data_IF_603151208166
#
_entry.id   IF_603151208166
#
_cell.length_a   1.000
_cell.length_b   1.000
_cell.length_c   1.000
_cell.angle_alpha   90.00
_cell.angle_beta   90.00
_cell.angle_gamma   90.00
#
_symmetry.space_group_name_H-M   'P 1'
#
loop_
_entity.id
_entity.type
_entity.pdbx_description
1 polymer ?
#
# COMPACT_ATOMS: atom_id res chain seq x y z
N UNK A 1 1.96 44.17 -35.35
CA UNK A 1 0.33 44.07 -35.61
C UNK A 1 0.50 42.10 -34.63
N UNK A 2 0.42 41.99 -33.71
CA UNK A 2 0.52 40.49 -32.55
C UNK A 2 -1.11 39.97 -32.66
N UNK A 3 -1.72 39.02 -33.16
CA UNK A 3 -2.79 38.58 -33.16
C UNK A 3 -3.21 38.17 -31.24
N UNK A 4 -4.33 38.64 -31.12
CA UNK A 4 -4.72 38.65 -29.43
C UNK A 4 -5.78 37.19 -29.67
N UNK A 5 -6.13 36.63 -30.85
CA UNK A 5 -6.84 35.40 -30.91
C UNK A 5 -6.50 34.28 -30.29
N UNK A 6 -5.45 33.64 -29.81
CA UNK A 6 -5.28 32.63 -29.32
C UNK A 6 -6.11 31.97 -27.56
N UNK A 7 -5.72 33.73 -26.92
CA UNK A 7 -6.32 33.74 -25.65
C UNK A 7 -7.74 33.30 -25.63
N UNK A 8 -8.33 33.96 -26.36
CA UNK A 8 -9.60 34.35 -26.40
C UNK A 8 -10.69 32.87 -26.80
N UNK A 9 -9.52 32.24 -27.28
CA UNK A 9 -10.30 30.53 -27.66
C UNK A 9 -9.95 29.43 -27.14
N UNK A 10 -9.12 30.11 -26.06
CA UNK A 10 -8.43 29.29 -24.95
C UNK A 10 -9.56 29.52 -23.98
N UNK A 11 -9.89 30.70 -23.45
CA UNK A 11 -11.03 30.94 -22.84
C UNK A 11 -12.30 30.57 -22.82
N UNK A 12 -13.12 30.35 -23.94
CA UNK A 12 -14.07 29.87 -25.03
C UNK A 12 -14.28 28.28 -24.11
N UNK A 13 -13.00 27.41 -24.09
CA UNK A 13 -12.67 26.29 -24.61
C UNK A 13 -12.88 25.94 -22.83
N UNK A 14 -12.54 26.23 -22.42
CA UNK A 14 -12.45 26.54 -20.47
C UNK A 14 -13.59 26.27 -19.94
N UNK A 15 -14.20 27.19 -20.53
CA UNK A 15 -15.65 27.99 -19.78
C UNK A 15 -16.43 26.96 -20.47
N UNK A 16 -16.52 26.16 -21.79
CA UNK A 16 -17.56 25.10 -21.94
C UNK A 16 -17.12 23.88 -21.67
N UNK A 17 -16.13 23.34 -21.13
CA UNK A 17 -15.77 22.14 -20.54
C UNK A 17 -15.88 22.29 -18.85
N UNK A 18 -16.04 23.63 -18.28
CA UNK A 18 -16.47 23.78 -17.14
C UNK A 18 -17.92 23.70 -17.17
N UNK A 19 -18.67 24.18 -17.88
CA UNK A 19 -20.35 23.97 -17.87
C UNK A 19 -20.71 22.66 -18.26
N UNK A 20 -20.08 21.92 -18.76
CA UNK A 20 -20.43 20.74 -18.88
C UNK A 20 -20.20 19.64 -17.74
N UNK A 21 -18.81 19.57 -17.30
CA UNK A 21 -18.79 19.56 -15.70
C UNK A 21 -19.61 19.85 -14.73
N UNK A 22 -20.19 21.06 -14.71
CA UNK A 22 -21.50 21.54 -13.78
C UNK A 22 -22.24 20.64 -13.77
N UNK A 23 -22.88 20.52 -15.27
CA UNK A 23 -24.46 19.50 -15.42
C UNK A 23 -24.28 18.31 -15.03
N UNK A 24 -22.98 17.26 -14.94
CA UNK A 24 -22.63 16.46 -14.45
C UNK A 24 -22.45 16.28 -13.32
N UNK A 25 -21.82 17.49 -12.59
CA UNK A 25 -22.10 17.48 -10.85
C UNK A 25 -23.29 17.88 -10.64
N UNK A 26 -24.30 18.54 -11.18
CA UNK A 26 -25.60 18.92 -10.87
C UNK A 26 -26.63 17.34 -11.12
N UNK A 27 -26.48 16.42 -11.49
CA UNK A 27 -27.08 15.33 -11.97
C UNK A 27 -27.27 14.81 -10.64
N UNK A 28 -25.92 14.47 -9.96
CA UNK A 28 -25.82 13.62 -8.48
C UNK A 28 -26.05 14.12 -7.42
N UNK A 29 -27.27 13.18 -7.30
CA UNK A 29 -28.34 13.63 -6.03
C UNK A 29 -27.57 13.42 -4.78
N UNK A 30 -26.99 14.76 -4.39
CA UNK A 30 -26.82 14.98 -2.53
C UNK A 30 -26.73 13.98 -2.05
N UNK A 31 -28.03 13.83 -1.86
CA UNK A 31 -28.92 13.08 -1.10
C UNK A 31 -28.26 11.53 -1.16
N UNK A 32 -27.98 10.53 -2.34
CA UNK A 32 -27.31 9.35 -2.38
C UNK A 32 -25.79 9.75 -1.93
N UNK A 33 -25.33 10.63 -2.06
CA UNK A 33 -23.99 10.79 -1.54
C UNK A 33 -24.15 10.81 -0.17
N UNK A 34 -24.50 11.90 0.27
CA UNK A 34 -24.90 11.80 1.84
C UNK A 34 -25.14 10.36 2.40
N UNK A 35 -26.30 9.63 2.54
CA UNK A 35 -26.70 7.84 2.29
C UNK A 35 -25.77 7.17 2.62
N UNK A 36 -24.69 7.18 1.60
CA UNK A 36 -23.74 6.52 1.11
C UNK A 36 -22.37 7.13 2.53
N UNK A 37 -21.99 8.00 2.51
CA UNK A 37 -20.90 8.61 4.01
C UNK A 37 -21.24 8.33 4.96
N UNK A 38 -22.82 8.30 5.22
CA UNK A 38 -23.52 7.80 6.91
C UNK A 38 -23.20 6.47 6.75
N UNK A 39 -22.73 6.00 5.90
CA UNK A 39 -22.77 4.50 6.63
C UNK A 39 -21.02 4.00 7.03
N UNK A 40 -20.33 4.74 7.22
CA UNK A 40 -18.51 4.76 6.96
C UNK A 40 -18.66 4.84 8.73
N UNK A 41 -19.10 5.69 9.26
CA UNK A 41 -18.01 5.81 10.67
C UNK A 41 -18.30 5.00 11.78
N UNK A 42 -17.24 3.78 12.01
CA UNK A 42 -17.06 3.38 13.18
C UNK A 42 -16.11 4.13 13.66
N UNK A 43 -15.86 4.21 15.08
CA UNK A 43 -15.03 4.77 15.88
C UNK A 43 -14.03 3.59 16.59
N UNK A 44 -13.26 2.87 17.00
CA UNK A 44 -12.78 1.90 17.46
C UNK A 44 -11.61 2.07 17.48
N UNK A 45 -10.80 1.79 18.45
CA UNK A 45 -9.38 1.91 19.41
C UNK A 45 -8.50 1.03 19.46
N UNK A 46 -8.75 0.24 18.75
CA UNK A 46 -7.69 -1.15 18.66
C UNK A 46 -7.22 -1.41 17.37
N UNK A 47 -6.16 -1.53 17.15
CA UNK A 47 -5.70 -1.98 15.36
C UNK A 47 -4.97 -3.05 15.56
N UNK A 48 -5.48 -3.99 14.12
CA UNK A 48 -4.37 -4.86 14.07
C UNK A 48 -3.44 -4.32 12.93
N UNK A 49 -2.31 -4.79 13.31
CA UNK A 49 -1.06 -4.44 11.96
C UNK A 49 -1.20 -4.31 10.81
N UNK A 50 -1.05 -3.62 9.91
CA UNK A 50 -1.49 -3.25 8.36
C UNK A 50 -0.84 -4.57 7.45
N UNK A 51 -1.36 -6.04 7.01
CA UNK A 51 -1.06 -6.71 6.38
C UNK A 51 0.10 -6.32 5.09
N UNK A 52 1.15 -6.79 4.76
CA UNK A 52 2.15 -6.60 3.89
C UNK A 52 2.42 -7.77 3.18
N UNK A 53 2.91 -7.51 1.67
CA UNK A 53 3.49 -8.71 1.16
C UNK A 53 4.74 -8.96 1.34
N UNK A 54 4.87 -10.11 1.27
CA UNK A 54 6.58 -10.85 1.63
C UNK A 54 7.18 -9.77 0.84
N UNK A 55 6.91 -9.83 -0.39
CA UNK A 55 7.95 -8.51 -0.78
C UNK A 55 8.06 -6.74 0.15
N UNK A 56 7.28 -6.47 0.79
CA UNK A 56 6.79 -5.10 1.38
C UNK A 56 7.81 -5.45 2.43
N UNK A 57 7.91 -6.72 3.33
CA UNK A 57 8.00 -6.69 4.51
C UNK A 57 9.62 -6.32 4.34
N UNK A 58 9.94 -7.30 3.54
CA UNK A 58 11.62 -7.19 2.83
C UNK A 58 12.51 -6.07 2.97
N UNK A 59 11.59 -5.29 2.39
CA UNK A 59 11.75 -3.80 2.06
C UNK A 59 11.16 -2.85 3.42
N UNK A 60 10.43 -3.02 4.29
CA UNK A 60 10.27 -2.84 5.88
C UNK A 60 9.06 -1.46 5.30
N UNK A 61 8.36 -2.01 4.32
CA UNK A 61 6.78 -1.39 3.68
C UNK A 61 7.22 -0.52 2.70
N UNK A 62 8.58 -0.50 2.01
CA UNK A 62 8.73 0.51 0.98
C UNK A 62 8.89 0.27 -0.60
N UNK A 63 7.98 1.06 -1.21
CA UNK A 63 7.93 0.16 -2.38
C UNK A 63 6.78 1.20 -3.09
N UNK A 64 6.29 2.35 -2.46
CA UNK A 64 4.92 3.07 -3.78
C UNK A 64 5.31 3.53 -4.68
N UNK A 65 6.67 4.12 -5.29
CA UNK A 65 7.25 4.55 -6.41
C UNK A 65 7.89 3.00 -7.31
N UNK A 66 7.97 1.78 -6.24
CA UNK A 66 8.36 0.73 -6.92
C UNK A 66 7.47 -0.03 -8.03
N UNK A 67 7.82 -0.11 -8.99
CA UNK A 67 7.23 -1.18 -10.36
C UNK A 67 7.09 -2.51 -9.71
N UNK A 68 5.68 -2.46 -8.95
CA UNK A 68 5.56 -3.69 -8.52
C UNK A 68 3.73 -4.65 -8.88
N UNK A 69 4.13 -5.63 -8.89
CA UNK A 69 2.50 -6.17 -9.62
C UNK A 69 1.82 -6.77 -8.56
N UNK A 70 1.92 -7.85 -7.16
CA UNK A 70 1.38 -7.79 -6.43
C UNK A 70 0.92 -7.10 -5.30
N UNK A 71 1.66 -5.82 -5.10
CA UNK A 71 1.47 -4.99 -4.31
C UNK A 71 0.79 -3.74 -4.89
N UNK A 72 -0.03 -3.77 -5.87
CA UNK A 72 -1.24 -3.67 -6.32
C UNK A 72 -2.58 -3.49 -5.69
N UNK A 73 -2.64 -4.75 -5.07
CA UNK A 73 -3.65 -5.03 -4.28
C UNK A 73 -3.76 -4.53 -3.13
N UNK A 74 -2.42 -4.14 -2.49
CA UNK A 74 -2.27 -3.06 -0.96
C UNK A 74 -2.00 -2.19 -1.03
N UNK A 75 -1.07 -1.77 -2.11
CA UNK A 75 0.01 -0.46 -1.80
C UNK A 75 -0.63 0.40 -2.91
N UNK A 76 -0.10 0.72 -4.01
CA UNK A 76 -0.35 1.36 -5.15
C UNK A 76 -0.40 0.54 -6.13
N UNK A 77 -2.44 0.84 -6.39
CA UNK A 77 -2.76 0.16 -7.73
C UNK A 77 -1.80 0.77 -8.99
N UNK A 78 -1.29 1.93 -8.95
CA UNK A 78 -0.85 1.80 -10.26
C UNK A 78 0.01 1.84 -11.01
N UNK A 79 1.02 1.14 -10.07
CA UNK A 79 2.64 0.50 -10.38
C UNK A 79 2.18 -0.99 -11.85
N UNK A 80 0.74 -1.47 -11.29
CA UNK A 80 0.86 -2.58 -11.97
C UNK A 80 0.28 -2.69 -13.62
N UNK A 81 0.12 -1.22 -13.79
CA UNK A 81 0.42 -0.78 -15.45
C UNK A 81 1.06 -0.81 -16.17
N UNK A 82 2.20 -1.03 -15.94
CA UNK A 82 3.68 -1.49 -16.08
C UNK A 82 4.60 -2.37 -16.41
N UNK A 83 3.55 -3.79 -15.98
CA UNK A 83 3.27 -5.19 -16.03
C UNK A 83 2.62 -5.69 -17.24
N UNK A 84 3.19 -6.66 -17.74
CA UNK A 84 2.79 -7.32 -19.25
C UNK A 84 2.22 -8.78 -19.15
N UNK A 85 2.93 -9.11 -17.41
CA UNK A 85 2.68 -10.64 -17.11
C UNK A 85 1.36 -10.81 -15.86
N UNK A 86 0.34 -11.73 -16.15
CA UNK A 86 -0.56 -11.98 -15.22
C UNK A 86 0.25 -12.93 -14.17
N UNK A 87 -0.42 -13.17 -13.18
CA UNK A 87 0.24 -13.96 -11.75
C UNK A 87 -0.82 -14.00 -11.01
N UNK A 88 -0.22 -15.28 -10.34
CA UNK A 88 -1.06 -15.89 -8.83
C UNK A 88 -0.02 -15.91 -7.87
N UNK A 89 -0.33 -15.04 -6.67
CA UNK A 89 0.64 -15.18 -5.69
C UNK A 89 -0.03 -15.23 -4.34
N UNK A 90 0.66 -16.28 -3.46
CA UNK A 90 0.39 -16.71 -1.78
C UNK A 90 1.59 -16.69 -0.93
N UNK A 91 1.08 -15.98 -0.11
CA UNK A 91 2.06 -15.90 1.22
C UNK A 91 1.52 -16.45 2.43
N UNK A 92 2.22 -17.16 3.19
CA UNK A 92 1.80 -17.50 4.82
C UNK A 92 3.04 -16.51 5.62
N UNK A 93 2.65 -16.16 6.36
CA UNK A 93 3.51 -14.92 7.90
C UNK A 93 2.86 -15.56 8.97
N UNK A 94 3.70 -15.33 9.74
CA UNK A 94 3.43 -15.07 10.98
C UNK A 94 4.46 -14.56 11.70
N UNK A 95 4.10 -13.90 13.03
CA UNK A 95 4.73 -13.00 14.29
C UNK A 95 5.07 -13.25 15.79
N UNK A 96 5.81 -13.30 16.23
CA UNK A 96 6.12 -13.64 17.62
C UNK A 96 6.62 -12.19 18.58
N UNK A 97 6.03 -12.27 19.75
CA UNK A 97 6.80 -11.37 20.73
C UNK A 97 7.87 -11.49 21.36
N UNK A 98 8.64 -11.45 21.37
CA UNK A 98 10.48 -11.57 21.71
C UNK A 98 10.26 -10.30 23.12
N UNK A 99 10.41 -10.94 24.11
CA UNK A 99 10.87 -10.53 25.54
C UNK A 99 9.63 -10.11 26.59
N UNK A 100 8.47 -10.31 26.30
CA UNK A 100 7.33 -10.45 26.18
C UNK A 100 7.01 -9.24 27.94
N UNK A 101 6.28 -8.92 28.01
CA UNK A 101 6.24 -8.17 29.94
C UNK A 101 5.65 -8.84 30.31
N UNK A 102 6.03 -8.45 31.48
CA UNK A 102 4.91 -9.40 32.61
C UNK A 102 3.44 -8.57 32.83
N UNK A 103 3.68 -7.72 32.39
CA UNK A 103 2.47 -7.10 32.61
C UNK A 103 1.05 -7.53 31.37
N UNK A 104 1.71 -7.86 30.13
CA UNK A 104 1.06 -8.86 29.36
C UNK A 104 0.16 -10.10 29.30
N UNK A 105 -1.59 -9.42 29.11
CA UNK A 105 -2.09 -10.58 29.37
C UNK A 105 -3.03 -11.57 28.05
N UNK A 106 -2.53 -11.12 27.17
CA UNK A 106 -2.93 -11.58 25.99
C UNK A 106 -1.76 -11.92 25.48
N UNK A 107 -1.68 -12.83 23.94
CA UNK A 107 -0.47 -14.28 23.45
C UNK A 107 -0.68 -13.02 22.63
N UNK A 108 0.55 -12.63 21.81
CA UNK A 108 1.05 -11.72 20.73
C UNK A 108 1.39 -12.20 19.63
N UNK A 109 1.59 -13.63 19.68
CA UNK A 109 1.57 -13.98 18.14
C UNK A 109 0.27 -13.85 17.26
N UNK A 110 1.03 -14.12 15.98
CA UNK A 110 0.14 -13.60 15.00
C UNK A 110 0.24 -14.76 13.66
N UNK A 111 -0.85 -14.75 12.92
CA UNK A 111 -0.46 -16.06 11.70
C UNK A 111 -1.38 -14.80 10.93
N UNK A 112 -0.48 -14.80 9.59
CA UNK A 112 -1.52 -14.28 8.39
C UNK A 112 -1.41 -15.14 7.29
N UNK A 113 -2.49 -14.79 5.94
CA UNK A 113 -2.09 -15.19 4.67
C UNK A 113 -2.44 -14.36 3.74
N UNK A 114 -2.28 -14.59 2.30
CA UNK A 114 -2.75 -13.70 1.96
C UNK A 114 -2.63 -14.27 0.42
N UNK A 115 -3.74 -14.45 -0.45
CA UNK A 115 -4.11 -14.69 -2.17
C UNK A 115 -3.92 -14.24 -2.56
N UNK A 116 -3.52 -12.86 -3.82
CA UNK A 116 -3.45 -12.30 -4.91
C UNK A 116 -3.66 -12.76 -6.61
N UNK A 117 -4.61 -12.58 -7.00
CA UNK A 117 -4.66 -12.68 -8.53
C UNK A 117 -4.25 -11.40 -9.22
N UNK A 118 -3.36 -10.98 -10.34
CA UNK A 118 -3.51 -10.51 -10.95
C UNK A 118 -3.68 -10.54 -12.39
N UNK A 119 -4.50 -9.73 -13.23
CA UNK A 119 -4.49 -9.83 -14.78
C UNK A 119 -4.04 -8.71 -15.11
N UNK A 120 -3.23 -8.30 -16.07
CA UNK A 120 -2.61 -7.56 -16.87
C UNK A 120 -2.81 -7.73 -18.42
N UNK A 121 -3.73 -8.92 -18.80
CA UNK A 121 -3.95 -8.83 -20.49
C UNK A 121 -5.24 -7.81 -21.17
N UNK A 122 -5.49 -7.23 -20.32
CA UNK A 122 -6.13 -5.73 -20.72
C UNK A 122 -5.26 -4.36 -20.72
N UNK A 123 -6.42 -3.21 -21.23
CA UNK A 123 -5.63 -2.34 -21.35
C UNK A 123 -5.99 -1.93 -20.00
N UNK A 124 -7.09 -2.40 -19.27
CA UNK A 124 -7.73 -2.03 -18.17
C UNK A 124 -6.90 -2.97 -16.72
N UNK A 125 -6.03 -2.90 -16.38
CA UNK A 125 -5.03 -3.69 -15.29
C UNK A 125 -5.16 -3.95 -14.14
N UNK A 126 -5.62 -5.38 -13.63
CA UNK A 126 -6.21 -4.74 -11.93
C UNK A 126 -5.44 -6.50 -11.51
N UNK A 127 -5.89 -6.08 -10.03
CA UNK A 127 -5.69 -7.14 -9.47
C UNK A 127 -7.03 -7.42 -8.09
N UNK A 128 -7.36 -8.58 -7.69
CA UNK A 128 -7.91 -9.42 -6.81
C UNK A 128 -7.20 -9.97 -5.56
N UNK A 129 -7.06 -9.69 -4.66
CA UNK A 129 -6.64 -10.27 -2.86
C UNK A 129 -7.73 -10.54 -2.30
N UNK A 130 -7.19 -11.95 -1.34
CA UNK A 130 -8.03 -11.53 -0.03
C UNK A 130 -7.00 -12.30 0.97
N UNK A 131 -7.54 -12.47 2.02
CA UNK A 131 -6.57 -11.91 3.35
C UNK A 131 -7.38 -12.16 4.56
N UNK A 132 -6.42 -13.02 5.37
CA UNK A 132 -6.57 -13.26 6.93
C UNK A 132 -5.94 -13.36 8.04
N UNK A 133 -5.58 -12.42 8.74
CA UNK A 133 -5.10 -12.34 9.81
C UNK A 133 -5.73 -12.82 11.22
N UNK A 134 -4.64 -13.38 12.13
CA UNK A 134 -5.23 -14.10 13.33
C UNK A 134 -4.63 -13.47 14.16
N UNK A 135 -4.53 -12.97 15.73
CA UNK A 135 -4.01 -12.45 17.14
C UNK A 135 -4.66 -12.67 18.00
N UNK A 136 -4.20 -13.89 18.95
CA UNK A 136 -5.29 -13.93 20.02
C UNK A 136 -6.91 -14.21 19.81
N UNK A 137 -7.23 -13.14 20.21
CA UNK A 137 -8.69 -13.27 19.98
C UNK A 137 -9.23 -12.17 19.17
N UNK A 138 -8.44 -11.45 18.25
CA UNK A 138 -8.25 -10.63 17.45
C UNK A 138 -8.08 -11.14 16.11
N UNK A 139 -9.30 -11.04 15.00
CA UNK A 139 -9.12 -11.60 13.21
C UNK A 139 -8.99 -10.34 12.39
N UNK A 140 -8.71 -10.45 11.37
CA UNK A 140 -9.55 -9.58 10.14
C UNK A 140 -9.52 -10.53 8.99
N UNK A 141 -10.33 -9.78 8.11
CA UNK A 141 -10.85 -10.74 6.87
C UNK A 141 -10.76 -9.68 6.14
N UNK A 142 -9.96 -9.49 5.03
CA UNK A 142 -10.14 -8.08 3.83
C UNK A 142 -10.06 -8.79 2.29
N UNK A 143 -10.80 -8.31 1.85
CA UNK A 143 -11.01 -8.03 0.04
C UNK A 143 -10.78 -6.98 -0.70
N UNK A 144 -9.81 -6.84 -1.37
CA UNK A 144 -9.24 -6.22 -2.47
C UNK A 144 -9.29 -6.09 -3.87
N UNK A 145 -9.94 -5.19 -4.12
CA UNK A 145 -10.20 -5.52 -5.99
C UNK A 145 -9.13 -4.03 -6.41
N UNK A 146 -8.46 -4.05 -7.39
CA UNK A 146 -7.75 -2.80 -8.21
C UNK A 146 -7.72 -2.60 -8.93
N UNK A 147 -7.91 -1.44 -10.01
CA UNK A 147 -7.80 -1.20 -11.72
C UNK A 147 -6.59 -0.37 -11.34
N UNK A 148 -6.20 -0.36 -13.10
CA UNK A 148 -5.26 0.70 -13.44
C UNK A 148 -4.99 1.02 -14.48
N UNK A 149 -5.00 2.34 -14.90
CA UNK A 149 -4.76 2.55 -16.62
C UNK A 149 -3.53 4.06 -16.92
N UNK A 150 -3.21 3.79 -17.92
CA UNK A 150 -2.26 4.88 -18.54
C UNK A 150 -2.80 6.08 -18.29
N UNK A 151 -2.17 7.21 -17.68
CA UNK A 151 -2.48 8.79 -18.20
C UNK A 151 -1.34 9.40 -18.98
N UNK A 152 -0.36 8.44 -19.50
CA UNK A 152 0.49 8.52 -20.68
C UNK A 152 0.99 7.42 -21.28
N UNK A 153 2.39 7.85 -22.02
CA UNK A 153 3.14 6.48 -22.22
C UNK A 153 4.32 6.46 -20.71
N UNK A 154 4.39 7.46 -19.89
CA UNK A 154 5.28 6.76 -18.67
C UNK A 154 4.09 7.34 -17.27
N UNK A 155 3.40 7.60 -17.07
CA UNK A 155 2.11 7.81 -16.02
C UNK A 155 1.17 6.58 -16.00
N UNK A 156 0.78 6.56 -14.79
CA UNK A 156 -0.24 5.58 -14.87
C UNK A 156 -1.24 5.69 -13.15
N UNK A 157 -2.68 5.72 -13.42
CA UNK A 157 -3.26 6.02 -12.48
C UNK A 157 -3.65 4.61 -11.79
N UNK A 158 -4.03 4.60 -10.90
CA UNK A 158 -5.03 3.14 -10.27
C UNK A 158 -5.54 3.48 -8.77
N UNK A 159 -6.91 2.84 -8.99
CA UNK A 159 -7.69 2.97 -7.71
C UNK A 159 -7.89 1.52 -7.14
N UNK A 160 -7.89 1.04 -6.01
CA UNK A 160 -8.32 -0.02 -4.89
C UNK A 160 -9.31 0.42 -3.88
N UNK A 161 -10.25 -0.83 -4.51
CA UNK A 161 -11.21 -0.33 -3.44
C UNK A 161 -10.83 -2.00 -2.38
N UNK A 162 -11.09 -1.92 -1.07
CA UNK A 162 -10.89 -2.87 0.22
C UNK A 162 -12.44 -2.72 0.88
N UNK A 163 -12.52 -3.95 1.49
CA UNK A 163 -13.85 -4.39 2.21
C UNK A 163 -13.05 -5.15 3.52
N UNK A 164 -12.74 -4.38 4.41
CA UNK A 164 -12.43 -4.88 5.48
C UNK A 164 -13.38 -5.29 6.41
N UNK A 165 -13.56 -6.81 7.42
CA UNK A 165 -14.50 -7.27 8.32
C UNK A 165 -13.38 -7.47 9.65
N UNK A 166 -13.01 -7.33 10.93
CA UNK A 166 -12.15 -7.51 11.88
C UNK A 166 -12.91 -7.15 13.39
N UNK A 167 -12.97 -8.05 14.43
CA UNK A 167 -13.08 -8.35 15.43
C UNK A 167 -11.70 -7.80 15.97
N UNK A 168 -11.53 -6.56 16.63
CA UNK A 168 -10.35 -6.21 17.14
C UNK A 168 -10.51 -5.44 18.61
N UNK A 169 -11.81 -4.94 18.65
CA UNK A 169 -12.40 -3.84 19.98
C UNK A 169 -13.90 -4.23 19.79
N UNK A 170 -14.25 -5.36 19.03
CA UNK A 170 -15.76 -5.60 18.78
C UNK A 170 -15.68 -5.85 16.79
N UNK A 171 -17.20 -6.44 16.38
CA UNK A 171 -17.11 -6.52 14.92
C UNK A 171 -17.16 -5.17 14.45
N UNK A 172 -16.50 -4.67 13.28
CA UNK A 172 -16.07 -4.02 12.43
C UNK A 172 -16.52 -4.26 11.00
N UNK A 173 -17.27 -3.32 10.34
CA UNK A 173 -17.13 -3.86 8.88
C UNK A 173 -17.29 -2.33 8.32
N UNK A 174 -16.09 -2.14 7.16
CA UNK A 174 -15.94 -1.06 6.44
C UNK A 174 -14.68 -0.84 5.36
N UNK A 175 -14.71 -0.14 4.57
CA UNK A 175 -14.81 0.28 3.21
C UNK A 175 -13.89 1.44 2.60
N UNK A 176 -12.47 0.86 2.34
CA UNK A 176 -11.80 2.00 1.86
C UNK A 176 -11.36 2.03 0.25
N UNK A 177 -11.01 3.62 0.00
CA UNK A 177 -10.63 3.81 -1.52
C UNK A 177 -8.93 3.75 -1.43
N UNK A 178 -7.79 3.46 -2.32
CA UNK A 178 -6.92 4.09 -2.37
C UNK A 178 -6.96 4.56 -3.69
N UNK A 179 -6.26 5.75 -3.71
CA UNK A 179 -5.87 6.37 -5.47
C UNK A 179 -4.01 6.03 -5.33
N UNK A 180 -4.06 5.50 -6.52
CA UNK A 180 -2.46 5.36 -7.05
C UNK A 180 -2.09 6.52 -7.94
N UNK A 181 -0.57 6.98 -7.94
CA UNK A 181 0.38 7.58 -9.19
C UNK A 181 1.42 6.87 -9.19
N UNK A 182 1.78 6.35 -10.48
CA UNK A 182 2.88 6.60 -10.80
C UNK A 182 3.59 6.93 -11.77
N UNK A 183 5.15 7.53 -11.46
CA UNK A 183 5.54 8.33 -13.01
C UNK A 183 6.87 7.63 -13.31
N UNK A 184 7.49 7.04 -14.32
CA UNK A 184 8.55 6.73 -14.99
C UNK A 184 9.35 7.97 -15.63
N UNK A 185 10.25 8.65 -15.09
CA UNK A 185 11.05 9.67 -15.47
C UNK A 185 12.15 9.05 -16.74
N UNK A 186 12.61 7.93 -16.05
CA UNK A 186 13.14 7.22 -17.00
C UNK A 186 13.46 5.43 -16.38
N UNK A 187 13.80 4.59 -17.03
CA UNK A 187 14.22 3.42 -16.93
C UNK A 187 14.60 3.21 -15.53
N UNK A 188 15.49 4.16 -15.04
CA UNK A 188 16.35 4.00 -13.63
C UNK A 188 15.91 4.76 -11.95
N UNK A 189 14.36 5.72 -12.51
CA UNK A 189 14.24 6.58 -12.02
C UNK A 189 12.75 6.56 -12.08
N UNK A 190 11.78 6.19 -10.99
CA UNK A 190 10.22 6.62 -10.66
C UNK A 190 9.90 7.04 -9.39
N UNK A 191 8.86 7.73 -9.75
CA UNK A 191 8.15 8.02 -8.81
C UNK A 191 6.67 7.56 -8.65
N UNK A 192 6.21 7.87 -7.08
CA UNK A 192 5.05 7.33 -7.30
C UNK A 192 3.97 8.16 -6.12
N UNK A 193 2.65 8.18 -5.56
CA UNK A 193 2.38 8.62 -5.11
C UNK A 193 0.83 7.82 -4.31
N UNK A 194 0.54 7.84 -3.23
CA UNK A 194 -1.16 7.33 -3.00
C UNK A 194 -1.69 8.39 -2.05
N UNK A 195 -2.88 8.31 -2.31
CA UNK A 195 -3.84 8.73 -1.10
C UNK A 195 -5.11 7.62 -0.18
N UNK A 196 -4.77 7.14 0.44
CA UNK A 196 -5.20 6.39 1.29
C UNK A 196 -6.42 6.90 1.91
N UNK A 197 -7.80 6.08 1.91
CA UNK A 197 -9.17 6.37 2.78
C UNK A 197 -9.29 7.51 2.64
N UNK A 198 -9.63 8.44 1.77
CA UNK A 198 -10.29 9.93 1.44
C UNK A 198 -11.51 9.89 1.74
N UNK A 199 -12.24 9.07 2.03
CA UNK A 199 -13.51 8.99 2.62
C UNK A 199 -13.77 8.63 3.98
N UNK A 200 -12.87 8.71 4.75
CA UNK A 200 -12.05 9.04 6.40
C UNK A 200 -13.54 7.32 7.06
N UNK A 201 -13.04 6.26 6.44
CA UNK A 201 -13.93 4.60 6.74
C UNK A 201 -12.92 4.18 7.54
N UNK A 202 -11.78 4.17 8.13
CA UNK A 202 -10.80 3.97 9.20
C UNK A 202 -9.87 5.29 9.30
N UNK A 203 -10.19 6.26 9.99
CA UNK A 203 -9.31 7.75 10.29
C UNK A 203 -7.78 6.95 10.16
N UNK A 204 -7.67 6.06 10.97
CA UNK A 204 -5.77 5.44 11.57
C UNK A 204 -5.28 5.14 10.27
N UNK A 205 -6.21 4.67 9.14
CA UNK A 205 -5.61 4.25 7.85
C UNK A 205 -5.29 5.53 7.01
N UNK A 206 -5.70 6.62 7.16
CA UNK A 206 -5.71 7.74 5.89
C UNK A 206 -4.29 7.89 6.04
N UNK A 207 -3.40 8.00 4.65
CA UNK A 207 -2.72 7.99 4.29
C UNK A 207 -2.99 9.15 3.27
N UNK A 208 -1.77 9.94 3.04
CA UNK A 208 -0.90 10.78 1.94
C UNK A 208 0.85 10.40 1.94
N UNK A 209 0.97 9.80 1.11
CA UNK A 209 2.42 9.07 0.60
C UNK A 209 3.32 9.44 -0.07
N UNK A 210 4.32 9.42 -0.54
CA UNK A 210 5.33 9.67 -2.06
C UNK A 210 6.50 8.97 -2.10
N UNK A 211 6.82 8.02 -2.79
CA UNK A 211 8.01 7.39 -3.14
C UNK A 211 9.01 7.60 -4.45
N UNK A 212 10.31 7.38 -4.40
CA UNK A 212 11.02 7.42 -4.96
C UNK A 212 11.64 6.03 -4.94
N UNK A 213 11.77 5.45 -6.45
CA UNK A 213 12.95 4.44 -6.08
C UNK A 213 14.09 4.84 -7.53
N UNK A 214 15.13 4.54 -7.35
CA UNK A 214 16.33 5.05 -8.29
C UNK A 214 17.28 3.35 -8.70
N UNK A 215 17.22 3.30 -9.23
CA UNK A 215 18.26 2.07 -10.08
C UNK A 215 20.18 2.70 -9.73
N UNK A 216 20.77 2.61 -8.80
CA UNK A 216 22.39 3.05 -9.26
C UNK A 216 22.88 2.47 -9.77
N UNK A 217 23.01 1.13 -10.35
CA UNK A 217 23.35 0.46 -10.89
C UNK A 217 22.74 -0.86 -11.77
N UNK A 218 22.80 -1.76 -12.71
CA UNK A 218 21.68 -2.52 -13.04
C UNK A 218 21.44 -3.48 -12.25
N UNK A 219 22.05 -3.81 -11.00
CA UNK A 219 21.95 -4.59 -9.88
C UNK A 219 21.76 -4.42 -8.33
N UNK A 220 21.34 -2.68 -8.93
CA UNK A 220 21.12 -1.89 -7.14
C UNK A 220 20.37 -1.45 -7.44
N UNK A 221 18.93 -1.32 -6.45
CA UNK A 221 17.76 -0.48 -6.23
C UNK A 221 18.14 0.38 -4.90
N UNK A 222 17.77 1.64 -4.85
CA UNK A 222 17.68 2.43 -3.84
C UNK A 222 15.72 2.54 -3.73
N UNK A 223 14.96 2.79 -2.67
CA UNK A 223 13.82 3.51 -2.58
C UNK A 223 13.43 4.07 -1.37
N UNK A 224 13.17 5.28 -1.26
CA UNK A 224 12.69 5.52 0.19
C UNK A 224 11.07 6.51 -0.13
N UNK A 225 10.90 6.04 0.47
CA UNK A 225 9.04 6.55 1.26
C UNK A 225 8.77 7.54 2.15
N UNK A 226 8.00 8.22 2.05
CA UNK A 226 7.85 9.49 3.03
C UNK A 226 5.90 9.23 3.04
N UNK A 227 5.36 9.38 4.25
CA UNK A 227 3.98 9.92 4.62
C UNK A 227 3.45 10.56 5.68
N UNK A 228 2.14 10.62 5.66
CA UNK A 228 1.51 11.25 6.45
C UNK A 228 0.13 10.99 7.02
N UNK A 229 -0.32 10.62 8.14
CA UNK A 229 -1.88 10.62 8.37
C UNK A 229 -2.49 12.10 8.12
N UNK A 230 -3.08 12.43 7.05
CA UNK A 230 -3.86 13.80 7.19
C UNK A 230 -5.11 13.88 7.51
N UNK A 231 -5.66 13.11 8.93
CA UNK A 231 -7.10 13.35 9.45
C UNK A 231 -6.33 13.53 10.96
N UNK A 232 -5.42 13.13 11.40
CA UNK A 232 -4.82 13.81 13.05
C UNK A 232 -3.99 14.15 13.04
N UNK A 233 -3.39 15.15 13.34
CA UNK A 233 -2.13 15.65 13.53
C UNK A 233 -0.84 15.60 12.66
N UNK A 234 -0.81 16.21 11.39
CA UNK A 234 -0.20 15.48 10.54
C UNK A 234 1.18 15.72 10.83
N UNK A 235 1.88 16.70 11.75
CA UNK A 235 2.90 17.21 12.04
C UNK A 235 3.39 15.97 12.47
N UNK A 236 2.99 15.25 13.33
CA UNK A 236 3.31 14.65 14.47
C UNK A 236 3.28 12.92 13.60
N UNK A 237 2.10 12.30 13.29
CA UNK A 237 1.72 11.39 12.39
C UNK A 237 1.87 11.27 10.99
N UNK A 238 3.45 10.77 11.23
CA UNK A 238 4.18 10.73 9.95
C UNK A 238 5.01 9.51 9.43
N UNK A 239 5.27 8.73 8.35
CA UNK A 239 6.37 8.22 8.41
C UNK A 239 7.33 8.65 7.08
N UNK A 240 8.51 7.79 7.28
CA UNK A 240 9.62 7.79 6.95
C UNK A 240 9.91 6.08 6.25
N UNK A 241 10.49 5.46 5.30
CA UNK A 241 11.23 4.28 5.16
C UNK A 241 11.73 4.52 3.77
N UNK A 242 13.09 3.54 4.52
CA UNK A 242 14.10 3.30 3.07
C UNK A 242 14.35 1.97 3.09
N UNK A 243 15.02 1.74 1.41
CA UNK A 243 15.37 0.72 1.56
C UNK A 243 16.56 0.02 0.34
N UNK A 244 17.26 -1.02 0.39
CA UNK A 244 17.86 -1.29 -0.78
C UNK A 244 17.90 -2.49 -1.16
N UNK A 245 17.76 -2.64 -2.73
CA UNK A 245 17.61 -3.90 -3.03
C UNK A 245 18.70 -4.62 -3.73
N UNK A 246 19.91 -5.54 -4.16
CA UNK A 246 20.64 -6.11 -4.27
C UNK A 246 20.48 -7.05 -5.62
N UNK A 247 20.73 -7.39 -6.51
CA UNK A 247 21.06 -8.45 -7.55
C UNK A 247 22.20 -9.12 -7.49
N UNK A 248 22.00 -10.47 -7.05
CA UNK A 248 22.78 -11.28 -7.53
C UNK A 248 22.85 -12.09 -8.75
N UNK A 249 23.71 -12.79 -9.39
CA UNK A 249 23.58 -13.73 -10.49
C UNK A 249 22.45 -13.34 -11.26
N UNK A 250 21.82 -13.51 -12.10
CA UNK A 250 20.26 -13.44 -12.45
C UNK A 250 19.03 -13.66 -11.90
N UNK A 251 19.12 -13.97 -10.94
CA UNK A 251 17.56 -14.28 -10.10
C UNK A 251 17.34 -14.62 -8.67
N UNK A 252 18.66 -14.05 -7.91
CA UNK A 252 18.44 -13.65 -6.71
C UNK A 252 18.87 -12.56 -6.29
N UNK A 253 18.18 -12.04 -5.11
CA UNK A 253 17.83 -10.80 -4.73
C UNK A 253 17.97 -10.93 -3.56
N UNK A 254 18.83 -9.99 -2.69
CA UNK A 254 18.45 -9.48 -1.26
C UNK A 254 17.97 -8.32 -0.91
N UNK A 255 17.52 -8.05 0.08
CA UNK A 255 16.21 -7.15 0.24
C UNK A 255 16.68 -6.40 1.54
N UNK A 256 17.15 -5.14 2.17
CA UNK A 256 16.97 -4.78 3.18
C UNK A 256 16.30 -3.47 3.47
N UNK A 257 15.56 -3.20 4.13
CA UNK A 257 14.71 -1.75 4.61
C UNK A 257 15.35 -1.38 6.11
N UNK A 258 14.73 -0.24 6.18
CA UNK A 258 14.34 0.32 7.75
C UNK A 258 13.49 1.54 7.19
N UNK A 259 12.85 1.68 8.96
CA UNK A 259 11.61 2.22 8.77
C UNK A 259 11.73 2.99 10.74
N UNK A 260 10.85 4.16 10.35
CA UNK A 260 10.50 4.75 10.91
C UNK A 260 8.81 5.22 10.98
N UNK A 261 8.25 4.51 11.92
CA UNK A 261 6.22 5.16 11.67
C UNK A 261 6.11 5.60 12.97
N UNK A 262 6.00 6.66 13.04
CA UNK A 262 5.09 7.44 14.32
C UNK A 262 3.83 7.17 14.08
N UNK A 263 3.03 6.92 13.16
CA UNK A 263 1.64 6.35 12.59
C UNK A 263 1.25 5.55 13.59
N UNK A 264 2.14 4.32 13.27
CA UNK A 264 2.13 2.59 13.85
C UNK A 264 2.84 2.73 15.03
N UNK A 265 3.24 3.77 15.23
CA UNK A 265 4.37 4.02 17.00
C UNK A 265 5.37 2.87 16.84
N UNK A 266 6.25 2.51 15.64
CA UNK A 266 6.78 1.37 15.32
C UNK A 266 8.48 2.17 14.71
N UNK A 267 9.50 1.67 14.92
CA UNK A 267 10.43 1.47 14.03
C UNK A 267 11.26 0.25 13.91
N UNK A 268 12.16 -0.16 13.14
CA UNK A 268 12.84 -1.44 12.81
C UNK A 268 13.28 -1.54 11.68
N UNK A 269 13.48 -2.97 11.50
CA UNK A 269 14.63 -3.10 9.94
C UNK A 269 14.04 -4.92 9.60
N UNK A 270 14.50 -4.58 8.49
CA UNK A 270 13.84 -5.95 7.51
C UNK A 270 14.95 -6.49 6.45
N UNK A 271 15.00 -7.69 6.18
CA UNK A 271 15.82 -8.62 5.48
C UNK A 271 14.67 -9.52 4.48
N UNK A 272 15.55 -9.79 3.26
CA UNK A 272 15.15 -10.75 2.81
C UNK A 272 15.60 -10.87 1.82
N UNK A 273 15.15 -12.30 1.14
CA UNK A 273 15.79 -12.97 0.38
C UNK A 273 14.70 -13.79 -1.10
N UNK A 274 14.92 -13.07 -2.09
CA UNK A 274 14.18 -13.33 -3.16
C UNK A 274 14.98 -14.14 -4.38
N UNK A 275 13.81 -15.32 -4.85
CA UNK A 275 14.73 -15.93 -6.04
C UNK A 275 13.56 -16.16 -7.14
N UNK A 276 14.11 -15.72 -8.42
CA UNK A 276 13.20 -15.18 -9.27
C UNK A 276 13.58 -16.42 -10.48
N UNK A 277 12.59 -17.41 -11.18
CA UNK A 277 12.77 -17.60 -11.80
C UNK A 277 11.95 -17.41 -12.97
N UNK A 278 11.94 -18.25 -14.04
CA UNK A 278 11.14 -17.73 -15.21
C UNK A 278 9.44 -17.90 -15.29
N UNK A 279 9.29 -18.65 -14.40
CA UNK A 279 7.54 -18.57 -14.40
C UNK A 279 7.23 -18.79 -12.94
N UNK A 280 8.11 -18.78 -12.20
CA UNK A 280 7.93 -19.23 -10.71
C UNK A 280 8.38 -18.37 -9.86
N UNK A 281 8.35 -17.68 -8.60
CA UNK A 281 9.45 -16.88 -8.16
C UNK A 281 8.97 -17.24 -6.06
N UNK A 282 10.26 -17.20 -5.47
CA UNK A 282 10.28 -17.96 -4.00
C UNK A 282 10.56 -16.33 -3.47
N UNK A 283 9.67 -15.45 -2.25
CA UNK A 283 10.19 -14.99 -1.28
C UNK A 283 10.15 -15.15 0.08
N UNK A 284 11.75 -14.71 0.62
CA UNK A 284 11.20 -14.80 2.22
C UNK A 284 11.49 -13.98 3.09
N UNK A 285 11.02 -13.04 3.83
CA UNK A 285 11.29 -11.85 4.70
C UNK A 285 11.14 -11.87 5.90
N UNK A 286 12.33 -11.24 6.78
CA UNK A 286 12.02 -11.01 8.27
C UNK A 286 11.83 -9.23 8.16
N UNK A 287 11.24 -9.25 9.33
CA UNK A 287 11.09 -7.93 10.11
C UNK A 287 10.90 -8.01 11.62
N UNK A 288 11.85 -6.92 11.82
CA UNK A 288 11.75 -7.10 13.35
C UNK A 288 11.15 -5.41 14.07
N UNK A 289 10.87 -5.37 14.82
CA UNK A 289 10.13 -3.66 14.95
C UNK A 289 9.74 -3.51 16.49
N UNK A 290 10.44 -2.44 16.85
CA UNK A 290 9.98 -2.01 18.02
C UNK A 290 9.08 -1.07 18.49
N UNK A 291 8.52 -1.09 19.70
CA UNK A 291 7.65 0.45 19.77
C UNK A 291 8.66 1.54 19.77
N UNK A 292 8.22 3.09 19.34
CA UNK A 292 9.03 4.06 19.64
C UNK A 292 8.49 4.54 21.15
N UNK A 293 7.11 4.32 21.21
CA UNK A 293 6.47 4.55 22.61
C UNK A 293 5.40 3.21 23.19
N UNK A 294 5.34 3.28 24.57
CA UNK A 294 4.29 2.11 24.96
C UNK A 294 3.19 2.04 23.87
N UNK A 295 2.62 1.06 23.34
CA UNK A 295 1.24 0.97 22.83
C UNK A 295 0.25 -0.03 23.26
N UNK A 296 -1.22 -0.59 22.76
CA UNK A 296 -1.59 -1.59 23.11
C UNK A 296 -1.37 -2.33 22.67
N UNK A 297 -0.30 -2.65 21.17
CA UNK A 297 0.36 -3.82 20.64
C UNK A 297 1.51 -3.95 21.16
N UNK A 298 2.84 -3.18 21.44
CA UNK A 298 3.66 -3.47 21.52
C UNK A 298 4.11 -2.46 23.16
N UNK A 299 4.72 -3.35 24.24
CA UNK A 299 5.26 -2.56 24.87
C UNK A 299 6.50 -1.59 25.16
N UNK A 300 7.14 -1.01 25.50
CA UNK A 300 8.23 -0.15 25.00
C UNK A 300 9.51 -1.10 25.19
N UNK A 301 9.26 -2.47 25.75
CA UNK A 301 10.67 -3.60 25.88
C UNK A 301 10.01 -4.47 24.96
N UNK A 302 9.44 -4.21 24.45
CA UNK A 302 9.18 -5.77 23.36
C UNK A 302 9.54 -5.57 22.12
N UNK A 303 10.15 -6.98 21.31
CA UNK A 303 10.38 -6.74 20.13
C UNK A 303 9.58 -7.53 19.15
N UNK A 304 9.46 -7.31 18.06
CA UNK A 304 8.17 -8.16 17.56
C UNK A 304 8.75 -8.14 16.07
N UNK A 305 9.49 -9.64 16.64
CA UNK A 305 9.55 -11.02 14.96
C UNK A 305 8.79 -10.88 14.02
N UNK A 306 8.68 -11.03 13.27
CA UNK A 306 7.92 -11.20 11.72
C UNK A 306 7.91 -11.78 10.72
N UNK A 307 8.05 -12.75 10.39
CA UNK A 307 8.19 -13.59 9.34
C UNK A 307 7.75 -14.06 7.89
N UNK A 308 7.85 -13.96 6.77
CA UNK A 308 7.23 -14.61 5.71
C UNK A 308 7.62 -15.03 4.76
N UNK A 309 7.00 -15.86 4.15
CA UNK A 309 7.33 -16.88 3.18
C UNK A 309 6.20 -16.61 1.62
N UNK A 310 6.61 -16.48 0.55
CA UNK A 310 5.73 -16.27 -0.48
C UNK A 310 6.12 -17.32 -1.67
N UNK A 311 5.07 -17.49 -2.49
CA UNK A 311 5.40 -18.07 -4.14
C UNK A 311 4.46 -17.19 -5.28
N UNK A 312 5.28 -17.10 -6.08
CA UNK A 312 4.37 -16.78 -7.04
C UNK A 312 4.50 -17.25 -8.28
N UNK A 313 3.53 -16.95 -9.60
CA UNK A 313 3.15 -17.98 -10.73
C UNK A 313 3.14 -17.10 -11.79
N UNK A 314 3.67 -17.08 -12.61
CA UNK A 314 3.56 -16.31 -13.81
C UNK A 314 2.88 -17.18 -15.04
N UNK A 315 1.78 -16.42 -15.85
CA UNK A 315 0.75 -17.42 -16.61
C UNK A 315 0.54 -15.88 -17.92
#
# INVERSE_FOLDING_TARGET
MGSLFPLLKLKLKISFIMNELIKYLKSINCTNIVFLLSLLATTGNAKLRELQTTRLMSTSGTGIASILTNESAVLNPASIYFFNASNIYYQKGSSSIEEKSSLRELDGDAEHQMLVITDTTSQLKGSFSFQTQEQGKQDRKRITSSASTNLGKNASFGVLYRYTEEDVDGHRVYHQGIFGLTYMYNERLSFGAILADPFLANKEDTRLAGGVQFSIAQNFIAMADIGVNYTDSPETQNFVRAAVQAQFFRDLFLKYGQYKDKIDKLEGVSWGLSWIGPRISFEYALKESRALETTELLFEDEEVQEQSFAISMVF
#
